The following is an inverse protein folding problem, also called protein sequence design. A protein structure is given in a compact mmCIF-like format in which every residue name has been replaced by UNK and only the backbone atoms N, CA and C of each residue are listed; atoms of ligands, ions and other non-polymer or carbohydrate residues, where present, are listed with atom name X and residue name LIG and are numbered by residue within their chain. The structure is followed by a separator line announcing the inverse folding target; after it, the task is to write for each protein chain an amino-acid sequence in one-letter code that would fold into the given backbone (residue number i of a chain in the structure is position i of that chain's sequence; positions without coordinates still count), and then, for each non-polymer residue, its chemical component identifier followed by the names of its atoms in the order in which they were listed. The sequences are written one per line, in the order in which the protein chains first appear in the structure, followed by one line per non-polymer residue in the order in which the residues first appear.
data_IF_898589034935
#
_entry.id   IF_898589034935
#
_cell.length_a   1.000
_cell.length_b   1.000
_cell.length_c   1.000
_cell.angle_alpha   90.00
_cell.angle_beta   90.00
_cell.angle_gamma   90.00
#
_symmetry.space_group_name_H-M   'P 1'
#
loop_
_entity.id
_entity.type
_entity.pdbx_description
1 polymer ?
#
# COMPACT_ATOMS: atom_id res chain seq x y z
N UNK A 1 3.68 47.89 6.03
CA UNK A 1 4.06 46.67 5.68
C UNK A 1 3.67 45.50 6.26
N UNK A 2 3.27 44.99 5.48
CA UNK A 2 2.72 43.54 6.34
C UNK A 2 3.41 42.57 5.78
N UNK A 3 3.83 41.46 7.22
CA UNK A 3 5.06 40.52 6.45
C UNK A 3 3.85 39.38 5.92
N UNK A 4 4.60 38.82 5.20
CA UNK A 4 4.00 37.92 4.24
C UNK A 4 3.85 36.85 5.27
N UNK A 5 2.11 36.23 5.39
CA UNK A 5 2.23 34.43 6.38
C UNK A 5 2.30 33.95 6.00
N UNK A 6 3.41 33.13 6.59
CA UNK A 6 4.13 31.74 6.38
C UNK A 6 2.88 30.86 6.37
N UNK A 7 2.50 30.19 5.48
CA UNK A 7 1.65 29.37 5.07
C UNK A 7 2.14 28.08 6.30
N UNK A 8 1.54 27.70 7.21
CA UNK A 8 1.92 26.28 8.10
C UNK A 8 1.73 25.19 6.91
N UNK A 9 3.13 24.09 6.60
CA UNK A 9 3.10 23.37 6.22
C UNK A 9 2.65 22.07 6.28
N UNK A 10 1.04 21.61 6.25
CA UNK A 10 0.36 20.86 6.95
C UNK A 10 1.27 19.43 6.48
N UNK A 11 1.59 18.69 7.35
CA UNK A 11 2.25 17.56 6.91
C UNK A 11 1.10 16.65 6.60
N UNK A 12 0.82 16.25 5.35
CA UNK A 12 0.28 14.59 5.13
C UNK A 12 -0.01 13.87 6.09
N UNK A 13 -1.32 13.66 6.66
CA UNK A 13 -1.51 12.85 7.38
C UNK A 13 -2.81 11.40 7.21
N UNK A 14 -2.54 10.62 5.80
CA UNK A 14 -3.18 9.60 5.48
C UNK A 14 -4.39 9.03 6.61
N UNK A 15 -5.41 8.84 6.15
CA UNK A 15 -6.37 7.91 7.00
C UNK A 15 -5.92 6.42 6.30
N UNK A 16 -6.58 5.48 7.57
CA UNK A 16 -6.61 4.03 7.25
C UNK A 16 -7.32 3.74 6.58
N UNK A 17 -6.52 2.89 5.26
CA UNK A 17 -7.55 2.51 3.85
C UNK A 17 -7.57 3.46 2.77
N UNK A 18 -6.85 4.78 2.66
CA UNK A 18 -6.48 5.93 1.93
C UNK A 18 -5.74 5.27 0.96
N UNK A 19 -6.32 5.39 -0.55
CA UNK A 19 -5.36 5.52 -1.45
C UNK A 19 -3.87 6.34 -1.64
N UNK A 20 -2.73 6.26 -1.41
CA UNK A 20 -1.70 7.49 -1.88
C UNK A 20 -0.43 6.91 -2.51
N UNK A 21 0.46 7.80 -3.40
CA UNK A 21 0.98 7.45 -3.98
C UNK A 21 2.28 7.48 -2.89
N UNK A 22 3.34 6.78 -3.40
CA UNK A 22 4.80 6.80 -2.36
C UNK A 22 5.84 7.20 -3.42
N UNK A 23 6.36 8.22 -2.74
CA UNK A 23 7.35 9.11 -3.68
C UNK A 23 8.68 7.99 -3.58
N UNK A 24 8.50 7.40 -2.24
CA UNK A 24 10.04 6.70 -2.39
C UNK A 24 9.85 5.57 -3.43
N UNK A 25 9.19 4.86 -3.55
CA UNK A 25 9.32 3.92 -5.10
C UNK A 25 8.42 4.07 -6.35
N UNK A 26 9.07 5.42 -6.58
CA UNK A 26 8.63 5.67 -8.24
C UNK A 26 7.30 6.40 -8.44
N UNK A 27 6.33 6.58 -7.26
CA UNK A 27 4.83 6.88 -7.11
C UNK A 27 4.26 5.78 -7.34
N UNK A 28 4.51 4.60 -6.56
CA UNK A 28 3.81 3.45 -6.70
C UNK A 28 2.49 3.26 -5.92
N UNK A 29 1.48 2.91 -6.16
CA UNK A 29 0.07 3.14 -5.64
C UNK A 29 -0.01 2.13 -4.54
N UNK A 30 -0.61 2.42 -2.97
CA UNK A 30 -0.73 1.82 -2.07
C UNK A 30 -1.77 1.94 -1.43
N UNK A 31 -2.54 1.67 -0.74
CA UNK A 31 -3.54 1.64 0.41
C UNK A 31 -2.79 1.50 1.54
N UNK A 32 -3.36 2.62 2.87
CA UNK A 32 -2.20 2.66 3.76
C UNK A 32 -2.92 2.20 5.10
N UNK A 33 -1.88 1.47 5.76
CA UNK A 33 -2.33 0.71 6.62
C UNK A 33 -1.98 1.52 8.17
N UNK A 34 -1.49 2.32 7.86
CA UNK A 34 -1.10 2.80 9.12
C UNK A 34 0.07 2.71 9.21
N UNK A 35 0.78 3.51 10.95
CA UNK A 35 2.42 3.48 11.07
C UNK A 35 3.18 2.51 12.05
N UNK A 36 3.94 1.65 12.00
CA UNK A 36 4.87 0.62 12.74
C UNK A 36 6.23 1.33 12.80
N UNK A 37 6.50 1.84 14.08
CA UNK A 37 7.50 2.70 14.21
C UNK A 37 7.72 3.78 13.59
N UNK A 38 8.87 4.01 12.81
CA UNK A 38 8.98 5.02 11.52
C UNK A 38 8.49 5.06 10.65
N UNK A 39 8.06 3.99 10.07
CA UNK A 39 7.87 3.22 9.13
C UNK A 39 5.84 3.10 8.73
N UNK A 40 5.68 4.01 7.67
CA UNK A 40 4.46 3.79 7.01
C UNK A 40 4.47 2.30 6.30
N UNK A 41 3.21 1.48 6.34
CA UNK A 41 3.07 0.27 5.54
C UNK A 41 1.69 0.58 4.55
N UNK A 42 2.09 0.46 4.06
CA UNK A 42 1.59 -0.03 2.41
C UNK A 42 1.13 -1.60 1.81
N UNK A 43 -0.08 -1.45 1.19
CA UNK A 43 -0.19 -2.84 0.74
C UNK A 43 -1.27 -2.59 -0.58
N UNK A 44 -0.85 -3.29 -1.75
CA UNK A 44 -1.09 -3.12 -3.48
C UNK A 44 -2.93 -2.89 -3.31
N UNK A 45 -3.41 -2.34 -3.68
CA UNK A 45 -5.27 -2.35 -3.51
C UNK A 45 -5.73 -3.54 -4.06
N UNK A 46 -5.09 -4.25 -5.27
CA UNK A 46 -5.44 -5.37 -5.88
C UNK A 46 -5.06 -6.52 -5.10
N UNK A 47 -4.39 -6.42 -3.93
CA UNK A 47 -3.90 -7.52 -3.64
C UNK A 47 -1.82 -7.99 -4.16
N UNK A 48 -1.19 -8.35 -3.14
CA UNK A 48 0.29 -9.00 -3.92
C UNK A 48 1.28 -8.47 -2.18
N UNK A 49 2.05 -8.19 -2.79
CA UNK A 49 3.56 -8.04 -1.56
C UNK A 49 3.90 -6.68 -1.07
N UNK A 50 3.37 -6.63 0.15
CA UNK A 50 3.13 -5.32 1.19
C UNK A 50 4.32 -5.01 0.95
N UNK A 51 4.47 -3.30 1.59
CA UNK A 51 5.85 -2.50 1.67
C UNK A 51 5.73 -1.93 2.65
N UNK A 52 6.89 -1.42 3.55
CA UNK A 52 7.11 -0.39 4.38
C UNK A 52 7.44 1.63 3.19
N UNK A 53 7.65 2.58 3.70
CA UNK A 53 8.12 3.70 3.14
C UNK A 53 7.98 4.50 4.46
N UNK A 54 8.80 5.85 3.94
CA UNK A 54 9.04 6.87 4.56
C UNK A 54 7.24 7.67 4.49
N UNK A 55 7.38 7.80 5.71
CA UNK A 55 5.28 8.80 5.89
C UNK A 55 5.32 10.12 5.36
N UNK A 56 6.56 10.50 5.46
CA UNK A 56 7.02 11.81 4.60
C UNK A 56 7.12 11.67 2.96
N UNK A 57 6.95 10.71 2.18
CA UNK A 57 6.97 10.62 1.01
C UNK A 57 5.67 9.98 0.73
N UNK A 58 4.56 10.41 1.58
CA UNK A 58 3.35 9.70 0.98
C UNK A 58 2.38 11.04 0.56
N UNK A 59 1.67 11.01 -0.75
CA UNK A 59 0.83 11.66 -0.71
C UNK A 59 -0.59 11.35 -1.83
N UNK A 60 -1.62 12.16 -1.43
CA UNK A 60 -3.13 11.78 -2.00
C UNK A 60 -2.72 11.50 -3.05
N UNK A 61 -3.22 10.30 -3.18
CA UNK A 61 -3.85 9.47 -4.63
C UNK A 61 -4.99 9.88 -5.30
N UNK A 62 -4.84 11.07 -6.35
CA UNK A 62 -5.98 11.34 -7.14
C UNK A 62 -6.79 10.03 -7.12
N UNK A 63 -8.42 10.26 -6.63
CA UNK A 63 -9.31 9.47 -6.97
C UNK A 63 -9.55 8.77 -8.20
N UNK A 64 -8.74 7.40 -8.40
CA UNK A 64 -9.30 6.94 -9.80
C UNK A 64 -11.05 6.32 -9.71
N UNK A 65 -12.08 7.64 -10.09
CA UNK A 65 -13.20 6.72 -10.25
C UNK A 65 -13.48 6.14 -11.38
N UNK A 66 -13.25 4.65 -10.71
CA UNK A 66 -14.19 3.81 -11.14
C UNK A 66 -14.29 2.47 -11.14
N UNK A 67 -15.41 2.01 -9.90
CA UNK A 67 -15.19 0.49 -9.45
C UNK A 67 -16.08 0.42 -10.55
N UNK A 68 -15.43 -0.93 -11.02
CA UNK A 68 -15.83 -2.00 -11.82
C UNK A 68 -16.26 -2.93 -10.68
N UNK A 69 -18.07 -3.97 -10.63
CA UNK A 69 -18.08 -4.48 -9.92
C UNK A 69 -17.47 -5.78 -10.06
N UNK A 70 -16.32 -6.46 -9.49
CA UNK A 70 -15.75 -7.34 -9.90
C UNK A 70 -16.80 -8.54 -8.72
N UNK A 71 -17.02 -8.93 -9.21
CA UNK A 71 -18.23 -10.18 -9.17
C UNK A 71 -17.62 -11.68 -9.26
N UNK A 72 -16.25 -11.77 -9.49
CA UNK A 72 -15.21 -13.47 -9.53
C UNK A 72 -15.82 -14.11 -8.58
N UNK A 73 -16.45 -14.79 -7.81
CA UNK A 73 -15.83 -15.95 -6.84
C UNK A 73 -14.33 -16.76 -6.80
N UNK A 74 -14.29 -16.42 -5.73
CA UNK A 74 -12.38 -16.75 -5.26
C UNK A 74 -12.47 -18.30 -5.33
N UNK A 75 -12.12 -19.49 -6.14
CA UNK A 75 -11.74 -20.68 -6.67
C UNK A 75 -10.93 -21.03 -5.01
N UNK A 76 -11.34 -22.13 -4.07
CA UNK A 76 -10.35 -22.01 -3.35
C UNK A 76 -9.36 -22.78 -4.03
N UNK A 77 -8.12 -22.39 -3.14
CA UNK A 77 -7.09 -23.28 -3.62
C UNK A 77 -6.78 -25.12 -3.45
N UNK A 78 -7.00 -26.14 -4.64
CA UNK A 78 -6.52 -26.97 -4.17
C UNK A 78 -5.90 -27.29 -3.37
N UNK A 79 -6.12 -28.13 -2.52
CA UNK A 79 -5.02 -28.68 -1.84
C UNK A 79 -4.01 -30.19 -2.20
N UNK A 80 -3.63 -29.82 -3.01
CA UNK A 80 -2.79 -30.82 -3.74
C UNK A 80 -1.77 -31.07 -3.28
N UNK A 81 -1.05 -32.04 -2.57
CA UNK A 81 -0.46 -32.00 -1.54
C UNK A 81 1.19 -31.97 -2.39
N UNK A 82 1.84 -30.59 -2.08
CA UNK A 82 2.85 -30.77 -2.69
C UNK A 82 3.88 -31.86 -2.13
N UNK A 83 4.03 -32.38 -3.35
CA UNK A 83 5.60 -33.58 -2.78
C UNK A 83 6.35 -32.44 -3.32
N UNK A 84 7.39 -32.49 -1.93
CA UNK A 84 8.46 -31.82 -1.68
C UNK A 84 9.36 -33.16 -1.76
N UNK A 85 10.02 -33.25 -3.51
CA UNK A 85 10.83 -34.23 -3.67
C UNK A 85 12.24 -33.94 -2.57
N UNK A 86 11.96 -34.64 -1.47
CA UNK A 86 12.75 -34.64 -0.79
C UNK A 86 13.57 -36.00 -0.94
N UNK A 87 14.69 -36.15 -1.50
CA UNK A 87 15.53 -37.80 -1.48
C UNK A 87 16.01 -38.10 -0.12
N UNK A 88 15.81 -38.64 0.59
CA UNK A 88 16.76 -39.98 1.30
C UNK A 88 17.90 -40.66 0.79
N UNK A 89 19.26 -39.72 0.51
CA UNK A 89 20.32 -40.43 1.22
C UNK A 89 20.21 -41.29 2.40
N UNK A 90 20.11 -42.79 1.39
CA UNK A 90 21.18 -44.07 1.97
C UNK A 90 21.36 -44.99 1.42
#
# INVERSE_FOLDING_TARGET
MSRPATTPTTIYQPQLGELVNDLAHQGARGVYMGVLGDRAYLRPPGGGVEWDTDPDRLEPALPVSQLEPVSQRSTPRRADRVELSGEPDR
#
